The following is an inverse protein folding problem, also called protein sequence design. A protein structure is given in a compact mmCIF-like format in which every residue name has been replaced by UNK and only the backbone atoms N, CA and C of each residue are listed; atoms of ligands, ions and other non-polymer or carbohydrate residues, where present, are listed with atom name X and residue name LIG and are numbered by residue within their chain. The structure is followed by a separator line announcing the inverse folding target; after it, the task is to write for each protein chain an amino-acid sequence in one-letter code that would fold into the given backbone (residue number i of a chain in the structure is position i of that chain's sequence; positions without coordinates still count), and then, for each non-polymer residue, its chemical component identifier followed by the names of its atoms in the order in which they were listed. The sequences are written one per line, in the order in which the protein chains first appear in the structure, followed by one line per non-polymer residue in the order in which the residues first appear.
data_IF_346757755347
#
_entry.id   IF_346757755347
#
_cell.length_a   1.000
_cell.length_b   1.000
_cell.length_c   1.000
_cell.angle_alpha   90.00
_cell.angle_beta   90.00
_cell.angle_gamma   90.00
#
_symmetry.space_group_name_H-M   'P 1'
#
loop_
_entity.id
_entity.type
_entity.pdbx_description
1 polymer ?
#
# COMPACT_ATOMS: atom_id res chain seq x y z
N UNK A 1 9.25 1.24 -15.02
CA UNK A 1 10.07 0.50 -15.61
C UNK A 1 10.08 -1.04 -14.53
N UNK A 2 9.27 -1.51 -15.28
CA UNK A 2 8.85 -3.14 -15.17
C UNK A 2 9.96 -4.36 -15.58
N UNK A 3 10.48 -3.96 -16.35
CA UNK A 3 11.51 -4.59 -16.94
C UNK A 3 12.78 -4.35 -15.96
N UNK A 4 13.54 -2.70 -15.20
CA UNK A 4 14.31 -2.87 -14.71
C UNK A 4 14.01 -3.14 -13.31
N UNK A 5 12.93 -3.12 -12.42
CA UNK A 5 12.21 -3.64 -11.51
C UNK A 5 12.25 -5.28 -11.69
N UNK A 6 12.02 -6.20 -12.93
CA UNK A 6 12.32 -7.69 -12.74
C UNK A 6 13.59 -8.11 -12.81
N UNK A 7 14.65 -7.36 -12.96
CA UNK A 7 15.71 -7.71 -13.14
C UNK A 7 16.48 -6.84 -11.52
N UNK A 8 16.16 -6.20 -11.17
CA UNK A 8 17.00 -5.52 -9.14
C UNK A 8 15.75 -6.14 -8.27
N UNK A 9 14.99 -7.00 -8.74
CA UNK A 9 13.91 -6.85 -7.10
C UNK A 9 14.64 -7.87 -6.02
N UNK A 10 15.77 -9.20 -6.67
CA UNK A 10 16.19 -10.02 -5.78
C UNK A 10 17.69 -9.71 -5.18
N UNK A 11 17.38 -9.80 -4.27
CA UNK A 11 16.63 -10.53 -2.87
C UNK A 11 16.19 -8.97 -2.53
N UNK A 12 16.90 -7.61 -2.65
CA UNK A 12 16.23 -7.01 -1.41
C UNK A 12 14.84 -5.60 -1.83
N UNK A 13 14.39 -5.91 -2.88
CA UNK A 13 13.11 -5.48 -3.47
C UNK A 13 13.46 -4.30 -4.43
N UNK A 14 11.98 -3.66 -5.25
CA UNK A 14 12.38 -2.70 -5.82
C UNK A 14 12.98 -1.76 -5.39
N UNK A 15 14.09 -0.89 -6.17
CA UNK A 15 14.75 0.01 -6.01
C UNK A 15 14.84 1.55 -7.29
N UNK A 16 15.61 1.26 -8.33
CA UNK A 16 15.32 2.25 -9.36
C UNK A 16 14.20 1.74 -10.31
N UNK A 17 14.00 0.97 -9.96
CA UNK A 17 12.47 1.01 -10.85
C UNK A 17 11.04 1.26 -10.37
N UNK A 18 11.38 2.19 -8.94
CA UNK A 18 10.11 2.81 -8.20
C UNK A 18 10.86 4.31 -8.21
N UNK A 19 11.83 4.53 -7.62
CA UNK A 19 12.66 5.78 -6.98
C UNK A 19 12.58 7.06 -7.94
N UNK A 20 12.11 6.71 -8.97
CA UNK A 20 12.43 7.86 -10.40
C UNK A 20 11.26 8.78 -10.05
N UNK A 21 10.25 8.52 -9.61
CA UNK A 21 8.65 9.42 -9.42
C UNK A 21 7.63 8.78 -9.04
N UNK A 22 7.05 9.51 -7.98
CA UNK A 22 5.76 9.07 -7.64
C UNK A 22 5.13 10.08 -7.36
N UNK A 23 4.08 10.50 -8.17
CA UNK A 23 2.67 11.31 -7.59
C UNK A 23 1.61 11.67 -6.97
N UNK A 24 1.32 12.30 -6.51
CA UNK A 24 -0.08 12.26 -4.94
C UNK A 24 -0.63 13.69 -5.88
N UNK A 25 -2.16 13.52 -5.39
CA UNK A 25 -3.30 14.40 -5.85
C UNK A 25 -3.35 15.22 -4.86
N UNK A 26 -3.72 16.78 -5.34
CA UNK A 26 -2.90 17.80 -4.44
C UNK A 26 -4.02 17.69 -3.16
N UNK A 27 -4.92 17.45 -3.11
CA UNK A 27 -6.35 17.61 -2.14
C UNK A 27 -6.02 16.42 -1.02
N UNK A 28 -5.77 16.74 0.05
CA UNK A 28 -6.11 15.34 1.54
C UNK A 28 -6.93 15.47 1.29
N UNK A 29 -7.80 14.27 1.63
CA UNK A 29 -8.80 13.87 2.13
C UNK A 29 -9.07 13.49 3.28
N UNK A 30 -9.55 14.25 4.72
CA UNK A 30 -9.46 13.94 6.01
C UNK A 30 -10.34 12.47 6.17
N UNK A 31 -9.99 11.68 7.32
CA UNK A 31 -10.30 10.22 7.43
C UNK A 31 -11.86 10.87 8.45
N UNK A 32 -11.98 12.13 8.75
CA UNK A 32 -13.35 12.77 9.50
C UNK A 32 -14.31 12.52 8.28
N UNK A 33 -14.03 13.12 6.51
CA UNK A 33 -14.95 13.25 5.85
C UNK A 33 -15.50 11.77 5.13
N UNK A 34 -14.27 10.79 5.25
CA UNK A 34 -14.58 9.61 4.92
C UNK A 34 -15.45 8.35 5.95
N UNK A 35 -15.84 9.24 7.47
CA UNK A 35 -16.27 8.38 8.01
C UNK A 35 -17.71 7.67 7.71
N UNK A 36 -18.58 8.70 7.13
CA UNK A 36 -19.86 8.05 6.21
C UNK A 36 -19.53 6.77 5.69
N UNK A 37 -18.79 6.67 5.12
CA UNK A 37 -17.99 5.35 3.90
C UNK A 37 -17.41 4.47 4.45
N UNK A 38 -17.31 4.67 5.97
CA UNK A 38 -16.84 3.14 6.75
C UNK A 38 -17.88 1.91 6.08
N UNK A 39 -17.27 0.61 5.94
CA UNK A 39 -17.65 -0.53 5.44
C UNK A 39 -16.95 -1.96 6.10
N UNK A 40 -17.41 -2.84 6.24
CA UNK A 40 -16.39 -3.87 6.69
C UNK A 40 -15.18 -4.25 6.17
N UNK A 41 -14.27 -4.58 7.16
CA UNK A 41 -12.80 -4.83 6.60
C UNK A 41 -13.09 -6.48 5.57
N UNK A 42 -11.90 -6.26 4.69
CA UNK A 42 -12.03 -7.76 4.56
C UNK A 42 -11.32 -9.07 5.16
N UNK A 43 -12.46 -10.00 4.90
CA UNK A 43 -11.75 -11.29 6.10
C UNK A 43 -10.65 -11.74 6.10
N UNK A 44 -9.94 -11.96 7.37
CA UNK A 44 -8.55 -12.07 6.57
C UNK A 44 -8.68 -13.80 7.63
N UNK A 45 -8.18 -14.67 6.11
CA UNK A 45 -7.66 -16.45 6.74
C UNK A 45 -6.37 -16.88 6.48
N UNK A 46 -5.47 -16.97 7.14
CA UNK A 46 -5.06 -17.15 8.51
C UNK A 46 -5.59 -15.91 9.11
N UNK A 47 -5.89 -16.12 10.67
CA UNK A 47 -5.97 -14.70 11.56
C UNK A 47 -4.48 -14.34 12.04
N UNK A 48 -4.30 -13.00 11.58
CA UNK A 48 -2.84 -12.33 11.75
C UNK A 48 -3.12 -12.39 13.66
N UNK A 49 -1.61 -11.99 14.20
CA UNK A 49 -0.79 -11.78 15.11
C UNK A 49 -1.91 -10.37 16.06
N UNK A 50 -1.68 -11.53 17.21
CA UNK A 50 -2.91 -10.18 17.96
C UNK A 50 -2.86 -9.03 17.75
N UNK A 51 -1.56 -8.39 17.53
CA UNK A 51 -0.85 -6.75 17.46
C UNK A 51 -1.54 -6.15 15.93
N UNK A 52 -2.29 -7.14 15.29
CA UNK A 52 -2.37 -7.00 13.70
C UNK A 52 -4.21 -6.59 13.83
N UNK A 53 -4.90 -7.07 15.20
CA UNK A 53 -6.42 -7.07 15.00
C UNK A 53 -6.84 -5.70 15.77
N UNK A 54 -8.17 -5.28 14.81
CA UNK A 54 -8.73 -4.16 14.96
C UNK A 54 -10.03 -4.67 15.04
#
# INVERSE_FOLDING_TARGET
ARDIQKWEYVPLGPFTAKNLGTTISPWVVTVEALRPYIVDNYPQDPTPFAYLRH
#
